data_IF_117173770417
#
_entry.id   IF_117173770417
#
_cell.length_a   1.000
_cell.length_b   1.000
_cell.length_c   1.000
_cell.angle_alpha   90.00
_cell.angle_beta   90.00
_cell.angle_gamma   90.00
#
_symmetry.space_group_name_H-M   'P 1'
#
loop_
_entity.id
_entity.type
_entity.pdbx_description
1 polymer ?
#
# COMPACT_ATOMS: atom_id res chain seq x y z
N UNK A 1 -13.66 -8.04 -6.33
CA UNK A 1 -12.40 -7.38 -6.78
C UNK A 1 -12.39 -6.11 -7.84
N UNK A 2 -13.76 -4.95 -7.41
CA UNK A 2 -13.87 -3.99 -8.54
C UNK A 2 -12.71 -2.65 -7.62
N UNK A 3 -12.68 -3.01 -6.38
CA UNK A 3 -12.31 -1.92 -5.51
C UNK A 3 -10.64 -1.45 -5.81
N UNK A 4 -10.06 -2.54 -6.12
CA UNK A 4 -8.48 -2.96 -6.33
C UNK A 4 -7.94 -1.92 -7.62
N UNK A 5 -9.31 -1.87 -8.71
CA UNK A 5 -9.02 -0.86 -9.98
C UNK A 5 -9.28 0.34 -9.93
N UNK A 6 -9.48 0.92 -8.21
CA UNK A 6 -10.20 1.94 -8.10
C UNK A 6 -8.88 2.97 -7.73
N UNK A 7 -8.08 2.67 -6.76
CA UNK A 7 -6.79 3.42 -6.33
C UNK A 7 -5.96 3.42 -7.16
N UNK A 8 -5.59 2.48 -8.61
CA UNK A 8 -4.85 2.91 -9.53
C UNK A 8 -5.55 4.43 -10.82
N UNK A 9 -6.52 3.95 -10.80
CA UNK A 9 -7.49 4.98 -11.68
C UNK A 9 -8.09 6.16 -11.18
N UNK A 10 -8.18 6.14 -9.62
CA UNK A 10 -7.77 7.69 -8.96
C UNK A 10 -6.37 8.15 -9.03
N UNK A 11 -4.98 7.59 -8.75
CA UNK A 11 -3.92 7.91 -9.38
C UNK A 11 -3.76 8.45 -10.45
N UNK A 12 -4.19 7.73 -11.61
CA UNK A 12 -3.96 8.32 -13.01
C UNK A 12 -5.26 9.74 -13.54
N UNK A 13 -6.06 9.30 -12.69
CA UNK A 13 -6.77 10.65 -13.26
C UNK A 13 -6.62 11.94 -12.73
N UNK A 14 -5.47 11.79 -11.20
CA UNK A 14 -4.94 12.72 -10.79
C UNK A 14 -3.73 13.41 -11.84
N UNK A 15 -2.84 12.38 -12.25
CA UNK A 15 -1.66 12.65 -13.22
C UNK A 15 -2.32 12.80 -14.64
N UNK A 16 -3.28 12.35 -15.03
CA UNK A 16 -3.04 12.86 -16.66
C UNK A 16 -4.74 13.70 -17.02
N UNK A 17 -5.53 14.16 -15.74
CA UNK A 17 -6.68 14.58 -15.84
C UNK A 17 -8.24 14.05 -16.81
N UNK A 18 -7.67 12.44 -17.04
CA UNK A 18 -8.64 11.89 -17.73
C UNK A 18 -9.47 11.74 -16.51
N UNK A 19 -11.14 11.64 -17.28
CA UNK A 19 -11.99 10.97 -16.59
C UNK A 19 -11.79 9.56 -16.31
N UNK A 20 -12.25 9.21 -14.26
CA UNK A 20 -12.51 7.95 -13.81
C UNK A 20 -12.61 6.91 -14.36
N UNK A 21 -13.59 6.83 -15.27
CA UNK A 21 -14.31 5.99 -16.01
C UNK A 21 -13.45 5.26 -16.92
N UNK A 22 -13.03 6.19 -18.17
CA UNK A 22 -11.88 6.12 -18.80
C UNK A 22 -10.83 5.73 -18.19
N UNK A 23 -10.17 5.76 -17.40
CA UNK A 23 -9.10 5.17 -16.90
C UNK A 23 -9.52 3.70 -16.02
N UNK A 24 -10.50 3.54 -15.61
CA UNK A 24 -10.66 2.25 -15.08
C UNK A 24 -10.86 1.58 -16.48
N UNK A 25 -11.62 1.36 -17.45
CA UNK A 25 -11.68 1.18 -18.88
C UNK A 25 -10.47 0.66 -19.28
N UNK A 26 -9.46 1.86 -19.57
CA UNK A 26 -8.37 1.58 -20.08
C UNK A 26 -7.32 0.78 -19.46
N UNK A 27 -7.16 0.69 -18.06
CA UNK A 27 -6.04 -0.33 -17.42
C UNK A 27 -6.78 -1.53 -17.40
N UNK A 28 -7.94 -1.92 -16.91
CA UNK A 28 -8.79 -2.86 -17.15
C UNK A 28 -9.08 -3.68 -18.52
N UNK A 29 -8.97 -2.71 -19.91
CA UNK A 29 -8.53 -3.53 -21.05
C UNK A 29 -6.59 -4.09 -21.10
N UNK A 30 -6.08 -3.25 -20.72
CA UNK A 30 -4.58 -3.84 -20.52
C UNK A 30 -4.20 -4.86 -20.15
N UNK A 31 -5.17 -5.02 -19.20
CA UNK A 31 -5.06 -5.86 -18.05
C UNK A 31 -5.36 -7.27 -18.67
N UNK A 32 -6.94 -7.56 -19.25
CA UNK A 32 -7.38 -8.25 -20.03
C UNK A 32 -6.68 -8.84 -20.93
N UNK A 33 -6.42 -8.01 -21.60
CA UNK A 33 -5.17 -8.60 -23.36
C UNK A 33 -4.18 -9.17 -22.64
N UNK A 34 -3.03 -8.79 -21.91
CA UNK A 34 -1.62 -9.47 -21.33
C UNK A 34 -2.12 -10.70 -20.89
N UNK A 35 -2.92 -10.71 -19.86
CA UNK A 35 -3.45 -11.77 -18.93
C UNK A 35 -4.45 -12.82 -19.93
N UNK A 36 -5.03 -12.80 -20.88
CA UNK A 36 -5.73 -13.63 -22.12
C UNK A 36 -4.56 -14.48 -23.02
N UNK A 37 -3.57 -13.67 -23.19
CA UNK A 37 -2.30 -13.73 -23.83
C UNK A 37 -1.29 -14.48 -23.40
N UNK A 38 -0.90 -14.51 -22.02
CA UNK A 38 0.15 -14.90 -21.59
C UNK A 38 -0.20 -15.82 -20.57
N UNK A 39 -1.58 -15.76 -19.69
CA UNK A 39 -2.07 -16.80 -18.90
C UNK A 39 -1.24 -16.20 -17.19
N UNK A 40 -1.49 -17.60 -16.14
CA UNK A 40 -0.70 -17.41 -15.51
C UNK A 40 0.24 -16.93 -15.41
N UNK A 41 1.49 -17.00 -16.49
CA UNK A 41 2.54 -16.96 -15.99
C UNK A 41 3.15 -16.03 -16.49
N UNK A 42 2.40 -14.74 -17.01
CA UNK A 42 2.53 -13.97 -17.45
C UNK A 42 1.93 -13.09 -16.67
N UNK A 43 0.64 -13.14 -16.15
CA UNK A 43 0.06 -12.35 -14.89
C UNK A 43 1.70 -12.50 -13.36
N UNK A 44 1.99 -14.06 -13.37
CA UNK A 44 2.77 -13.83 -11.72
C UNK A 44 4.25 -13.07 -12.70
N UNK A 45 4.72 -13.08 -13.51
CA UNK A 45 6.09 -12.16 -14.29
C UNK A 45 5.62 -10.54 -13.58
N UNK A 46 4.15 -10.13 -14.25
CA UNK A 46 3.70 -8.58 -14.38
C UNK A 46 3.50 -8.48 -12.69
N UNK A 47 3.11 -9.50 -12.06
CA UNK A 47 3.57 -9.12 -10.50
C UNK A 47 4.50 -8.90 -9.96
N UNK A 48 5.94 -9.76 -10.22
CA UNK A 48 7.22 -9.79 -9.64
C UNK A 48 7.49 -8.16 -10.15
N UNK A 49 7.26 -7.70 -11.16
CA UNK A 49 7.55 -6.20 -11.97
C UNK A 49 7.24 -5.58 -10.68
N UNK A 50 5.79 -5.15 -10.87
CA UNK A 50 4.83 -4.11 -9.89
C UNK A 50 5.33 -4.05 -8.28
N UNK A 51 5.90 -5.65 -8.08
CA UNK A 51 6.38 -5.66 -6.62
C UNK A 51 7.65 -4.81 -6.54
N UNK A 52 8.38 -5.03 -7.23
CA UNK A 52 9.33 -4.57 -7.39
C UNK A 52 9.37 -2.77 -7.48
N UNK A 53 8.23 -2.47 -8.23
CA UNK A 53 8.32 -1.15 -8.73
C UNK A 53 7.55 -0.42 -7.50
N UNK A 54 6.64 -1.25 -6.65
CA UNK A 54 6.40 -0.64 -5.26
C UNK A 54 7.58 -0.69 -3.95
N UNK A 55 8.79 -1.30 -4.41
CA UNK A 55 9.90 -1.11 -2.95
C UNK A 55 10.30 -0.08 -3.81
N UNK A 56 10.91 0.23 -5.02
CA UNK A 56 11.42 1.58 -5.44
C UNK A 56 10.82 2.41 -5.28
N UNK A 57 9.72 2.52 -5.20
CA UNK A 57 8.64 4.19 -4.91
C UNK A 57 8.59 4.11 -3.68
N UNK A 58 8.59 2.76 -1.99
CA UNK A 58 8.51 3.68 -0.91
C UNK A 58 10.21 3.59 -0.98
N UNK A 59 10.89 3.01 -1.34
CA UNK A 59 12.68 3.36 -0.82
C UNK A 59 12.96 5.41 -0.97
N UNK A 60 12.00 5.48 -2.77
CA UNK A 60 12.52 6.63 -3.25
C UNK A 60 11.33 8.02 -2.20
N UNK A 61 10.61 7.35 -1.55
CA UNK A 61 9.89 8.67 -0.94
C UNK A 61 10.46 8.87 0.77
N UNK A 62 11.26 7.49 1.08
CA UNK A 62 11.86 7.43 2.42
C UNK A 62 12.81 8.32 2.45
N UNK A 63 14.01 8.29 1.16
CA UNK A 63 15.39 9.04 0.79
C UNK A 63 14.97 10.49 1.00
N UNK A 64 13.90 10.66 -0.08
CA UNK A 64 13.05 12.28 -0.29
C UNK A 64 12.80 12.69 1.29
N UNK A 65 12.17 12.17 1.98
CA UNK A 65 11.72 12.75 3.23
C UNK A 65 13.47 12.82 4.54
N UNK A 66 14.48 12.03 4.06
CA UNK A 66 15.64 11.69 4.62
C UNK A 66 16.30 13.20 4.17
N UNK A 67 16.01 13.31 3.07
CA UNK A 67 16.94 14.71 2.63
C UNK A 67 16.34 16.01 2.83
N UNK A 68 14.90 16.19 2.55
CA UNK A 68 14.03 17.07 3.05
C UNK A 68 14.57 17.23 4.58
N UNK A 69 14.55 16.36 5.58
CA UNK A 69 14.56 16.79 7.18
C UNK A 69 15.94 16.71 7.72
N UNK A 70 16.55 15.77 6.88
CA UNK A 70 18.54 15.49 6.97
C UNK A 70 18.57 14.77 7.82
N UNK A 71 17.27 14.19 8.54
CA UNK A 71 17.74 13.09 9.00
C UNK A 71 16.17 11.81 9.36
N UNK A 72 16.38 10.56 9.85
CA UNK A 72 15.67 9.25 9.86
C UNK A 72 15.25 9.69 11.26
N UNK A 73 16.21 10.16 12.43
CA UNK A 73 15.45 10.62 13.74
C UNK A 73 14.44 11.55 13.65
N UNK A 74 14.74 12.87 13.26
CA UNK A 74 14.02 13.75 13.25
C UNK A 74 12.46 13.33 12.18
N UNK A 75 12.44 12.78 11.88
CA UNK A 75 10.98 11.89 11.25
C UNK A 75 10.08 11.33 12.54
N UNK A 76 10.95 10.85 12.73
CA UNK A 76 10.53 9.55 14.08
C UNK A 76 10.70 10.69 15.21
N UNK A 77 11.10 11.70 15.61
CA UNK A 77 10.94 12.74 16.91
C UNK A 77 9.47 13.05 16.33
N UNK A 78 9.12 13.85 14.79
CA UNK A 78 7.89 14.47 14.59
C UNK A 78 6.54 13.35 15.08
N UNK A 79 7.01 12.17 14.50
CA UNK A 79 5.79 11.09 14.76
C UNK A 79 5.40 10.90 16.35
N UNK A 80 6.09 10.85 17.03
CA UNK A 80 6.05 10.78 18.55
C UNK A 80 5.64 11.94 18.96
N UNK A 81 5.91 12.73 18.45
CA UNK A 81 4.71 14.48 18.79
C UNK A 81 3.36 14.46 18.64
N UNK A 82 3.73 13.88 17.33
CA UNK A 82 2.13 13.36 16.90
C UNK A 82 1.25 12.61 17.93
N UNK A 83 1.55 11.78 18.52
CA UNK A 83 1.37 10.61 18.94
C UNK A 83 0.95 9.50 18.18
N UNK A 84 1.16 9.69 16.78
CA UNK A 84 1.03 8.62 15.81
C UNK A 84 1.81 7.55 16.12
N UNK A 85 2.73 6.83 16.97
CA UNK A 85 3.45 5.98 17.41
C UNK A 85 2.74 5.37 18.85
N UNK A 86 1.54 5.42 19.18
CA UNK A 86 0.69 4.73 20.23
C UNK A 86 0.50 3.19 19.03
N UNK A 87 1.10 2.27 19.19
CA UNK A 87 1.01 0.86 18.70
C UNK A 87 0.70 -0.10 19.28
N UNK A 88 0.15 -0.16 20.77
CA UNK A 88 0.30 -0.90 21.71
C UNK A 88 -0.81 -0.66 22.53
N UNK A 89 -2.35 -0.36 22.03
CA UNK A 89 -3.71 0.23 22.71
C UNK A 89 -4.25 -1.31 23.21
N UNK A 90 -4.03 -1.42 24.37
CA UNK A 90 -4.84 -2.64 25.10
C UNK A 90 -6.03 -2.57 25.63
N UNK A 91 -6.84 -1.49 24.88
CA UNK A 91 -8.26 -1.40 25.44
C UNK A 91 -8.87 -2.94 24.73
N UNK A 92 -9.67 -3.51 25.72
CA UNK A 92 -11.06 -4.48 25.05
C UNK A 92 -12.05 -4.50 24.18
N UNK A 93 -11.82 -3.24 24.07
CA UNK A 93 -13.46 -2.49 23.16
C UNK A 93 -13.37 -3.23 21.97
N UNK A 94 -14.07 -4.10 21.53
CA UNK A 94 -14.73 -4.37 20.28
C UNK A 94 -14.84 -2.99 18.80
N UNK A 95 -15.64 -1.53 19.99
CA UNK A 95 -15.46 -0.58 18.77
C UNK A 95 -13.99 0.13 18.03
N UNK A 96 -13.12 -0.06 19.10
CA UNK A 96 -11.86 0.19 18.69
C UNK A 96 -11.07 -0.28 17.37
N UNK A 97 -10.64 0.14 16.54
CA UNK A 97 -10.46 0.60 15.45
C UNK A 97 -9.06 -0.35 15.37
N UNK A 98 -7.95 -0.08 15.94
CA UNK A 98 -7.04 -0.89 15.82
C UNK A 98 -6.54 -1.24 17.88
N UNK A 99 -7.51 -1.78 18.33
CA UNK A 99 -7.16 -2.78 19.85
C UNK A 99 -5.98 -4.10 19.82
N UNK A 100 -4.99 -4.30 19.96
CA UNK A 100 -4.57 -5.49 20.25
C UNK A 100 -4.91 -6.73 19.91
N UNK A 101 -6.37 -6.92 20.47
CA UNK A 101 -7.15 -8.31 20.52
C UNK A 101 -7.75 -8.02 19.23
N UNK A 102 -8.52 -6.82 18.47
CA UNK A 102 -8.82 -7.32 17.07
C UNK A 102 -7.83 -6.97 16.26
N UNK A 103 -6.13 -6.79 16.20
CA UNK A 103 -5.40 -7.00 15.36
C UNK A 103 -4.85 -8.54 15.47
N UNK A 104 -4.75 -8.93 16.22
CA UNK A 104 -4.45 -10.45 16.86
C UNK A 104 -5.57 -11.31 16.33
N UNK A 105 -6.76 -11.10 16.70
CA UNK A 105 -7.63 -12.00 16.40
C UNK A 105 -8.60 -11.60 15.48
N UNK A 106 -8.97 -10.46 14.89
CA UNK A 106 -9.32 -10.37 13.63
C UNK A 106 -8.03 -9.84 12.21
N UNK A 107 -7.18 -9.69 12.77
CA UNK A 107 -5.60 -10.12 11.84
C UNK A 107 -5.63 -11.41 10.88
N UNK A 108 -5.54 -12.13 12.12
CA UNK A 108 -5.08 -13.82 11.76
C UNK A 108 -6.28 -13.97 11.15
N UNK A 109 -7.62 -14.37 11.61
CA UNK A 109 -8.74 -14.66 10.66
C UNK A 109 -8.35 -13.91 9.25
N UNK A 110 -8.40 -12.66 8.84
CA UNK A 110 -8.56 -11.99 7.94
C UNK A 110 -7.18 -12.36 7.05
N UNK A 111 -5.96 -12.39 7.72
CA UNK A 111 -4.61 -13.31 7.12
C UNK A 111 -4.98 -14.94 6.56
N UNK A 112 -5.45 -15.44 7.53
CA UNK A 112 -6.22 -17.27 7.18
C UNK A 112 -6.41 -17.07 6.00
N UNK A 113 -7.69 -16.22 6.12
CA UNK A 113 -8.75 -16.09 4.90
C UNK A 113 -8.30 -15.69 3.25
N UNK A 114 -6.56 -14.71 3.44
CA UNK A 114 -6.17 -14.26 2.75
C UNK A 114 -5.58 -15.23 1.69
N UNK A 115 -4.84 -16.00 2.62
CA UNK A 115 -4.03 -17.07 2.51
C UNK A 115 -4.82 -18.77 2.39
N UNK A 116 -5.69 -19.01 3.11
CA UNK A 116 -5.77 -20.11 2.97
C UNK A 116 -7.28 -20.20 2.34
N UNK A 117 -7.92 -19.17 2.09
CA UNK A 117 -9.61 -19.70 0.86
C UNK A 117 -9.22 -18.63 -0.32
N UNK A 118 -8.57 -17.77 -0.14
CA UNK A 118 -8.41 -16.61 -1.40
C UNK A 118 -8.25 -17.42 -2.81
N UNK A 119 -9.19 -17.46 -3.62
CA UNK A 119 -9.14 -17.78 -5.13
C UNK A 119 -7.44 -17.92 -5.97
N UNK A 120 -6.99 -16.23 -5.70
CA UNK A 120 -6.23 -16.03 -6.49
C UNK A 120 -4.97 -16.62 -5.48
N UNK A 121 -4.64 -16.67 -4.29
CA UNK A 121 -3.88 -17.63 -4.08
C UNK A 121 -3.53 -19.00 -3.89
N UNK A 122 -4.91 -19.54 -3.74
CA UNK A 122 -4.64 -21.21 -3.96
C UNK A 122 -4.15 -21.49 -5.30
N UNK A 123 -4.62 -20.45 -6.28
CA UNK A 123 -4.06 -20.92 -7.94
C UNK A 123 -2.51 -20.66 -8.01
N UNK A 124 -2.09 -19.77 -7.43
CA UNK A 124 -0.73 -19.16 -7.21
C UNK A 124 -0.01 -20.96 -6.82
N UNK A 125 -0.30 -21.70 -5.47
CA UNK A 125 0.32 -22.23 -5.18
C UNK A 125 -0.19 -23.54 -6.14
N UNK A 126 -1.09 -23.75 -7.03
CA UNK A 126 -1.15 -25.23 -7.81
C UNK A 126 -0.06 -24.82 -8.77
N UNK A 127 0.28 -23.85 -8.92
CA UNK A 127 1.59 -23.42 -10.18
C UNK A 127 2.83 -23.69 -10.13
N UNK A 128 3.00 -24.10 -8.69
CA UNK A 128 4.40 -24.73 -7.85
C UNK A 128 3.99 -26.09 -8.18
N UNK A 129 5.58 -27.03 -8.72
CA UNK A 129 5.62 -28.48 -8.97
C UNK A 129 5.20 -29.14 -7.85
N UNK A 130 5.42 -28.87 -6.63
CA UNK A 130 6.11 -29.26 -5.17
C UNK A 130 5.41 -28.72 -4.40
N UNK A 131 4.54 -29.24 -2.92
CA UNK A 131 4.19 -28.66 -1.74
C UNK A 131 5.04 -28.42 -0.88
N UNK A 132 5.90 -28.50 -1.10
CA UNK A 132 7.17 -28.56 -0.30
C UNK A 132 7.89 -27.29 -0.34
N UNK A 133 7.65 -26.84 -2.12
CA UNK A 133 8.22 -25.59 -2.44
C UNK A 133 7.50 -24.62 -2.01
N UNK A 134 6.08 -24.91 -2.44
CA UNK A 134 5.50 -23.86 -2.37
C UNK A 134 5.07 -23.21 -0.77
N UNK A 135 5.04 -24.05 0.26
CA UNK A 135 5.52 -24.31 1.95
C UNK A 135 6.65 -23.28 1.75
N UNK A 136 8.09 -23.47 1.49
CA UNK A 136 8.64 -22.84 1.34
C UNK A 136 8.86 -21.50 1.13
N UNK A 137 8.32 -21.69 -0.21
CA UNK A 137 7.97 -19.81 -0.64
C UNK A 137 7.03 -19.18 0.50
N UNK A 138 5.90 -20.21 0.65
CA UNK A 138 4.91 -19.04 1.67
C UNK A 138 5.59 -18.50 3.15
N UNK A 139 6.49 -19.40 3.38
CA UNK A 139 7.86 -19.00 4.74
C UNK A 139 8.39 -17.91 4.50
N UNK A 140 9.02 -17.64 2.85
CA UNK A 140 10.04 -16.51 2.49
C UNK A 140 8.93 -15.35 2.42
N UNK A 141 7.56 -15.39 1.87
CA UNK A 141 6.77 -14.29 1.54
C UNK A 141 6.99 -13.74 3.00
N UNK A 142 6.52 -14.31 3.95
CA UNK A 142 6.02 -13.58 5.45
C UNK A 142 6.95 -12.61 5.88
N UNK A 143 8.44 -12.73 5.73
CA UNK A 143 9.12 -11.74 6.29
C UNK A 143 9.72 -10.69 5.24
N UNK A 144 9.69 -11.03 4.05
CA UNK A 144 9.44 -9.94 3.35
C UNK A 144 7.98 -8.86 2.97
N UNK A 145 6.88 -9.68 3.06
CA UNK A 145 5.40 -8.43 3.48
C UNK A 145 5.67 -7.82 4.74
N UNK A 146 6.30 -8.30 5.71
CA UNK A 146 6.53 -7.69 6.86
C UNK A 146 7.21 -6.19 6.72
N UNK A 147 8.64 -6.81 6.12
CA UNK A 147 9.35 -5.63 5.90
C UNK A 147 8.96 -4.87 4.92
N UNK A 148 7.71 -5.15 3.98
CA UNK A 148 7.42 -4.06 3.16
C UNK A 148 5.94 -3.04 4.03
N UNK A 149 5.58 -3.77 4.75
CA UNK A 149 4.50 -3.17 5.38
C UNK A 149 5.13 -2.20 6.85
N UNK A 150 6.08 -2.55 7.16
CA UNK A 150 6.99 -1.82 8.10
C UNK A 150 7.53 -0.62 7.19
N UNK A 151 7.95 -0.79 5.78
CA UNK A 151 8.39 0.26 5.06
C UNK A 151 7.76 0.96 5.06
N UNK A 152 6.09 0.46 4.48
CA UNK A 152 5.34 1.42 4.02
C UNK A 152 4.49 2.30 5.14
N UNK A 153 4.37 1.89 6.28
CA UNK A 153 4.23 2.41 7.44
C UNK A 153 5.10 3.79 8.06
N UNK A 154 6.13 3.60 7.41
CA UNK A 154 7.28 4.51 7.79
C UNK A 154 7.30 5.72 6.68
N UNK A 155 6.98 5.24 5.39
CA UNK A 155 6.88 6.22 4.34
C UNK A 155 5.69 6.89 4.77
N UNK A 156 4.84 6.51 5.45
CA UNK A 156 3.17 7.48 6.22
C UNK A 156 3.77 8.45 6.90
N UNK A 157 4.49 8.10 7.95
CA UNK A 157 5.43 8.80 9.07
C UNK A 157 5.89 10.17 8.20
N UNK A 158 6.40 9.73 6.90
CA UNK A 158 7.67 10.92 6.50
C UNK A 158 6.87 11.72 5.69
N UNK A 159 5.93 11.15 5.34
CA UNK A 159 4.66 12.21 4.50
C UNK A 159 4.04 13.09 5.28
N UNK A 160 3.86 12.36 6.19
CA UNK A 160 3.11 12.89 7.79
C UNK A 160 4.18 14.12 8.20
N UNK A 161 5.23 13.67 8.60
CA UNK A 161 6.66 14.93 8.64
C UNK A 161 6.82 15.86 8.48
N UNK A 162 6.23 15.78 6.64
CA UNK A 162 6.38 17.27 5.70
C UNK A 162 5.12 18.04 5.71
N UNK A 163 3.79 17.21 5.94
CA UNK A 163 2.54 18.16 6.21
C UNK A 163 2.22 18.66 7.34
N UNK A 164 3.06 18.05 8.58
CA UNK A 164 2.68 18.47 10.13
C UNK A 164 2.52 20.35 10.07
N UNK A 165 2.94 20.89 9.37
CA UNK A 165 2.92 22.18 9.22
C UNK A 165 1.74 22.88 8.81
N UNK A 166 1.41 22.13 7.28
CA UNK A 166 0.72 22.68 6.74
C UNK A 166 0.20 21.55 6.47
N UNK A 167 -1.51 21.37 7.33
CA UNK A 167 -2.61 20.40 7.63
C UNK A 167 -3.24 20.69 6.15
N UNK A 168 -3.23 20.10 4.97
CA UNK A 168 -4.17 20.34 4.11
C UNK A 168 -5.40 19.88 4.02
N UNK A 169 -5.97 19.56 5.40
CA UNK A 169 -7.28 19.29 5.92
C UNK A 169 -7.91 20.59 6.27
N UNK A 170 -6.96 21.14 6.84
CA UNK A 170 -7.22 22.83 7.75
C UNK A 170 -6.69 23.83 6.90
N UNK A 171 -6.56 23.72 5.85
CA UNK A 171 -6.36 24.44 4.99
C UNK A 171 -7.55 24.46 3.37
N UNK A 172 -8.27 23.59 3.53
CA UNK A 172 -9.55 23.32 3.22
C UNK A 172 -9.55 22.98 1.45
N UNK A 173 -8.24 22.69 1.46
CA UNK A 173 -7.61 21.33 -0.24
C UNK A 173 -8.37 20.64 -0.70
N UNK A 174 -8.70 19.66 0.61
CA UNK A 174 -8.98 18.37 0.93
C UNK A 174 -10.57 17.90 1.24
N UNK A 175 -11.24 16.88 1.05
CA UNK A 175 -12.43 16.99 1.02
C UNK A 175 -13.08 15.17 1.76
N UNK A 176 -11.86 14.43 1.34
CA UNK A 176 -11.43 13.06 2.10
C UNK A 176 -10.18 12.56 2.27
N UNK A 177 -9.55 12.06 2.68
CA UNK A 177 -8.27 11.78 3.14
C UNK A 177 -7.99 10.57 2.11
N UNK A 178 -8.75 10.29 1.03
CA UNK A 178 -8.25 9.25 -0.05
C UNK A 178 -7.57 10.72 -1.22
N UNK A 179 -8.14 11.31 -1.19
CA UNK A 179 -7.13 12.87 -1.46
C UNK A 179 -5.92 13.64 -1.23
N UNK A 180 -5.18 13.10 -0.73
CA UNK A 180 -3.58 13.47 0.15
C UNK A 180 -2.92 12.98 -0.87
N UNK A 181 -2.93 11.63 -1.61
CA UNK A 181 -2.17 11.38 -2.76
C UNK A 181 -2.26 12.05 -3.76
N UNK A 182 -3.31 12.85 -4.13
CA UNK A 182 -3.66 13.37 -5.42
C UNK A 182 -3.22 14.67 -5.25
N UNK A 183 -3.25 15.47 -4.31
CA UNK A 183 -2.63 17.08 -3.88
C UNK A 183 -1.04 16.83 -3.88
N UNK A 184 -0.48 15.90 -3.65
CA UNK A 184 0.98 15.47 -4.28
C UNK A 184 1.07 15.76 -5.71
N UNK A 185 0.51 14.93 -6.46
CA UNK A 185 0.91 15.21 -7.78
C UNK A 185 0.28 16.62 -8.29
N UNK A 186 -0.23 17.15 -7.83
CA UNK A 186 -1.11 18.43 -8.08
C UNK A 186 0.04 19.38 -7.94
N UNK A 187 0.80 19.27 -6.69
CA UNK A 187 1.54 20.64 -6.52
C UNK A 187 2.68 20.74 -6.70
N UNK A 188 3.00 19.90 -7.47
CA UNK A 188 4.14 19.58 -8.50
C UNK A 188 4.82 20.14 -9.24
N UNK A 189 3.75 21.50 -9.73
CA UNK A 189 3.41 22.34 -10.57
C UNK A 189 3.94 23.63 -10.22
N UNK A 190 4.26 24.12 -9.16
CA UNK A 190 4.85 25.52 -8.30
C UNK A 190 5.46 25.19 -7.39
N UNK A 191 6.65 25.08 -7.62
CA UNK A 191 8.45 25.06 -7.22
C UNK A 191 9.28 24.54 -8.07
#
# INVERSE_FOLDING_TARGET
>A
MGIVLYAPALALEALTGINQVTAILSVGLVCTFYSTIGGMKAVLMTDVFQSLLMFAAVFSVIICAVVDKGSLSEIWRIAEEGHRTDLLNFDPDPTVRHSWFTLIIGGGVTFLSLYAVNQTQVQRYLTVKDLKTAQKALWLNWPILTALSLSTSFSGLAIYSRYVKCDPYDAKYINSFDQVSQLLSNNQTIF
#
